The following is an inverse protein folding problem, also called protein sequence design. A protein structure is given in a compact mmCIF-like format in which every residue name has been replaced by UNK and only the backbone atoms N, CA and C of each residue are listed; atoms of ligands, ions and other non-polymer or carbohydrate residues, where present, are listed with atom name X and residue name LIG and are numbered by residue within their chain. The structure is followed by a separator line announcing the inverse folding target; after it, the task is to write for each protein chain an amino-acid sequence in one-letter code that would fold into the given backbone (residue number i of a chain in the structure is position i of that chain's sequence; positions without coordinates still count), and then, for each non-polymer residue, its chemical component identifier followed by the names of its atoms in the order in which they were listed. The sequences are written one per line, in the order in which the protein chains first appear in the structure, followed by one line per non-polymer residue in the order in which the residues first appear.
data_IF_488116054378
#
_entry.id   IF_488116054378
#
_cell.length_a   1.000
_cell.length_b   1.000
_cell.length_c   1.000
_cell.angle_alpha   90.00
_cell.angle_beta   90.00
_cell.angle_gamma   90.00
#
_symmetry.space_group_name_H-M   'P 1'
#
loop_
_entity.id
_entity.type
_entity.pdbx_description
1 polymer ?
#
# COMPACT_ATOMS: atom_id res chain seq x y z
N UNK A 1 12.09 0.63 -4.94
CA UNK A 1 12.48 2.23 -4.29
C UNK A 1 10.76 2.62 -3.64
N UNK A 2 10.00 2.40 -5.46
CA UNK A 2 8.45 3.54 -4.23
C UNK A 2 7.47 1.91 -3.86
N UNK A 3 7.74 0.76 -4.53
CA UNK A 3 7.19 -0.09 -3.12
C UNK A 3 7.56 0.19 -1.84
N UNK A 4 8.45 0.07 -1.32
CA UNK A 4 9.13 0.40 0.04
C UNK A 4 8.54 1.46 0.54
N UNK A 5 8.87 2.81 0.16
CA UNK A 5 7.92 4.12 0.05
C UNK A 5 6.91 3.40 0.77
N UNK A 6 6.05 2.71 0.11
CA UNK A 6 4.70 2.57 0.33
C UNK A 6 4.51 1.55 1.03
N UNK A 7 5.00 0.68 1.52
CA UNK A 7 5.43 -0.38 2.61
C UNK A 7 5.30 0.35 3.84
N UNK A 8 6.40 1.79 3.62
CA UNK A 8 6.91 2.28 4.96
C UNK A 8 5.47 2.82 5.07
N UNK A 9 4.56 3.35 4.49
CA UNK A 9 4.04 4.46 4.82
C UNK A 9 2.51 3.79 5.03
N UNK A 10 2.17 2.13 4.41
CA UNK A 10 1.23 1.04 5.21
C UNK A 10 1.92 0.46 6.50
N UNK A 11 2.90 0.78 6.82
CA UNK A 11 3.10 0.30 8.03
C UNK A 11 2.58 2.12 9.14
N UNK A 12 3.26 2.87 8.94
CA UNK A 12 3.01 3.92 9.62
C UNK A 12 1.90 4.30 9.63
N UNK A 13 0.91 3.96 8.80
CA UNK A 13 -0.53 4.22 8.95
C UNK A 13 -1.30 3.26 9.68
N UNK A 14 -0.69 1.99 9.89
CA UNK A 14 -1.44 0.69 10.53
C UNK A 14 -0.62 1.19 12.03
N UNK A 15 0.35 1.48 12.48
CA UNK A 15 1.27 1.17 13.51
C UNK A 15 1.72 2.76 14.47
N UNK A 16 1.33 3.67 13.62
CA UNK A 16 1.78 4.70 13.97
C UNK A 16 3.08 5.05 13.64
N UNK A 17 3.88 4.08 13.32
CA UNK A 17 5.54 4.46 13.24
C UNK A 17 6.66 2.87 12.48
N UNK A 18 6.98 2.47 11.67
CA UNK A 18 7.52 1.37 11.27
C UNK A 18 8.68 0.34 12.71
N UNK A 19 9.05 0.98 13.33
CA UNK A 19 9.34 0.66 14.70
C UNK A 19 8.23 -0.23 15.67
N UNK A 20 7.19 0.65 15.89
CA UNK A 20 5.76 -0.37 16.21
C UNK A 20 5.31 -1.19 15.18
N UNK A 21 4.88 -1.28 14.46
CA UNK A 21 4.71 -2.13 13.22
C UNK A 21 5.61 -3.27 13.28
N UNK A 22 7.43 -3.09 13.58
CA UNK A 22 8.17 -4.05 13.54
C UNK A 22 7.79 -4.97 14.83
N UNK A 23 7.65 -4.70 15.92
CA UNK A 23 7.45 -4.95 17.50
C UNK A 23 6.39 -5.74 17.43
N UNK A 24 4.76 -5.06 16.49
CA UNK A 24 3.73 -5.68 16.43
C UNK A 24 4.24 -7.62 15.49
N UNK A 25 4.47 -7.13 14.26
CA UNK A 25 4.72 -8.48 13.73
C UNK A 25 5.84 -9.52 14.09
N UNK A 26 6.49 -9.03 15.16
CA UNK A 26 7.29 -9.94 15.83
C UNK A 26 8.86 -9.75 15.05
N UNK A 27 8.95 -8.51 14.36
CA UNK A 27 10.67 -8.56 13.81
C UNK A 27 11.34 -7.18 14.35
N UNK A 28 12.97 -7.47 14.64
CA UNK A 28 13.52 -6.63 14.39
C UNK A 28 13.30 -4.90 13.86
N UNK A 29 13.42 -4.08 14.31
CA UNK A 29 13.28 -2.90 13.95
C UNK A 29 14.77 -2.86 12.74
N UNK A 30 15.96 -3.13 13.23
CA UNK A 30 16.63 -3.03 12.02
C UNK A 30 16.49 -4.28 10.65
N UNK A 31 15.85 -5.08 11.14
CA UNK A 31 15.77 -6.11 9.92
C UNK A 31 14.57 -5.61 9.17
N UNK A 32 13.18 -4.56 9.71
CA UNK A 32 12.55 -4.31 8.96
C UNK A 32 12.94 -3.26 8.08
N UNK A 33 14.01 -2.21 8.84
CA UNK A 33 14.70 -1.15 8.24
C UNK A 33 15.64 -1.95 7.05
N UNK A 34 16.06 -2.90 7.39
CA UNK A 34 17.07 -2.96 6.04
C UNK A 34 16.49 -3.32 5.31
N UNK A 35 15.54 -4.07 5.45
CA UNK A 35 14.35 -4.57 4.32
C UNK A 35 13.97 -3.24 3.22
N UNK A 36 13.43 -2.67 3.30
CA UNK A 36 13.04 -1.57 3.37
C UNK A 36 14.06 -0.48 2.57
N UNK A 37 15.58 -0.38 3.12
CA UNK A 37 16.10 0.04 2.27
C UNK A 37 16.99 -1.28 1.16
N UNK A 38 16.95 -2.49 1.42
CA UNK A 38 17.89 -3.26 0.26
C UNK A 38 16.31 -3.69 -0.63
N UNK A 39 15.22 -3.73 -0.15
CA UNK A 39 14.19 -4.05 -1.16
C UNK A 39 13.14 -4.93 -1.07
N UNK A 40 12.36 -5.01 -1.10
CA UNK A 40 11.69 -6.01 -0.24
C UNK A 40 11.89 -7.61 -0.50
N UNK A 41 12.26 -7.28 -1.96
CA UNK A 41 11.91 -9.14 -2.53
C UNK A 41 13.51 -9.09 -2.39
N UNK A 42 14.19 -8.60 -1.93
CA UNK A 42 15.75 -8.99 -1.81
C UNK A 42 15.79 -9.56 -0.19
N UNK A 43 14.42 -10.14 0.36
CA UNK A 43 14.39 -10.69 1.84
C UNK A 43 14.18 -11.49 1.99
N UNK A 44 14.65 -12.43 2.80
CA UNK A 44 14.05 -14.00 3.26
C UNK A 44 12.61 -13.76 3.24
N UNK A 45 12.14 -15.04 2.54
CA UNK A 45 10.53 -14.73 2.08
C UNK A 45 9.24 -15.12 3.34
N UNK A 46 10.08 -15.40 4.46
CA UNK A 46 9.55 -15.55 5.80
C UNK A 46 9.33 -14.36 6.47
N UNK A 47 10.18 -13.13 6.12
CA UNK A 47 9.73 -12.23 6.62
C UNK A 47 8.76 -11.00 5.82
N UNK A 48 9.46 -11.57 4.38
CA UNK A 48 7.57 -10.98 3.64
C UNK A 48 6.79 -11.14 3.75
N UNK A 49 6.57 -12.68 4.24
CA UNK A 49 4.84 -13.18 4.60
C UNK A 49 4.78 -12.69 5.74
N UNK A 50 5.57 -12.31 6.90
CA UNK A 50 5.50 -11.96 8.09
C UNK A 50 4.82 -10.62 7.92
N UNK A 51 5.64 -9.54 6.97
CA UNK A 51 5.11 -8.52 6.89
C UNK A 51 4.02 -8.23 6.30
N UNK A 52 3.28 -9.07 5.28
CA UNK A 52 2.43 -9.05 4.19
C UNK A 52 1.38 -9.06 5.45
N UNK A 53 1.52 -10.42 5.91
CA UNK A 53 0.24 -10.64 6.94
C UNK A 53 0.31 -9.56 8.08
N UNK A 54 0.92 -8.86 8.66
CA UNK A 54 0.86 -7.48 9.63
C UNK A 54 0.37 -6.54 8.68
N UNK A 55 0.28 -6.57 7.63
CA UNK A 55 -0.18 -5.37 6.74
C UNK A 55 -1.78 -5.80 5.78
N UNK A 56 -2.15 -7.03 6.22
CA UNK A 56 -3.64 -7.43 5.56
C UNK A 56 -3.67 -7.48 4.43
N UNK A 57 -2.59 -7.90 4.12
CA UNK A 57 -2.21 -7.72 2.12
C UNK A 57 -1.44 -9.10 1.74
N UNK A 58 -1.61 -9.36 0.38
CA UNK A 58 -1.32 -11.08 -0.05
C UNK A 58 0.19 -10.26 -0.48
N UNK A 59 1.40 -11.48 -0.57
CA UNK A 59 2.16 -11.01 -1.21
C UNK A 59 2.12 -10.90 -2.83
N UNK A 60 1.69 -11.42 -3.38
CA UNK A 60 1.41 -11.10 -4.67
C UNK A 60 0.45 -9.40 -4.90
N UNK A 61 -0.03 -8.34 -3.72
CA UNK A 61 -0.16 -7.46 -3.88
C UNK A 61 1.30 -6.85 -3.82
N UNK A 62 2.15 -7.23 -3.44
CA UNK A 62 3.51 -6.12 -4.01
C UNK A 62 4.12 -6.40 -5.20
N UNK A 63 3.89 -7.32 -5.78
CA UNK A 63 4.19 -6.98 -7.22
C UNK A 63 3.58 -6.07 -8.11
N UNK A 64 1.94 -5.73 -7.96
CA UNK A 64 1.28 -4.76 -8.32
C UNK A 64 1.28 -3.68 -7.60
N UNK A 65 2.34 -3.60 -6.46
CA UNK A 65 2.50 -2.22 -5.55
C UNK A 65 3.64 -1.28 -6.38
N UNK A 66 3.71 -1.52 -7.24
CA UNK A 66 4.26 -0.65 -8.40
C UNK A 66 3.23 0.01 -9.64
N UNK A 67 1.77 -0.19 -9.15
CA UNK A 67 0.77 0.81 -9.58
C UNK A 67 0.41 2.03 -9.21
N UNK A 68 1.82 2.69 -9.48
CA UNK A 68 2.08 4.23 -9.12
C UNK A 68 1.13 4.86 -9.46
N UNK A 69 -0.35 4.67 -10.53
CA UNK A 69 -1.33 5.41 -10.54
C UNK A 69 -2.14 5.28 -9.27
N UNK A 70 -2.88 3.98 -8.53
CA UNK A 70 -3.43 3.79 -6.97
C UNK A 70 -2.73 4.50 -6.20
N UNK A 71 -1.51 4.70 -6.25
CA UNK A 71 -0.53 5.17 -5.03
C UNK A 71 -0.63 6.65 -4.85
N UNK A 72 -0.05 7.29 -6.04
CA UNK A 72 0.03 8.29 -6.77
C UNK A 72 -1.68 9.36 -6.04
N UNK A 73 -2.91 8.30 -6.77
CA UNK A 73 -4.45 8.45 -6.35
C UNK A 73 -4.70 9.29 -5.03
N UNK A 74 -4.05 7.82 -4.38
CA UNK A 74 -4.41 7.88 -2.88
C UNK A 74 -3.81 8.74 -1.97
N UNK A 75 -2.49 9.32 -2.60
CA UNK A 75 -2.15 10.53 -2.11
C UNK A 75 -2.31 11.63 -2.36
N UNK A 76 -3.02 11.79 -3.94
CA UNK A 76 -3.19 12.82 -4.25
C UNK A 76 -5.08 13.55 -3.43
N UNK A 77 -5.61 12.71 -3.37
CA UNK A 77 -7.12 12.30 -2.57
C UNK A 77 -6.62 13.01 -1.43
N UNK A 78 -6.11 12.58 -0.05
CA UNK A 78 -6.03 12.80 1.00
C UNK A 78 -5.06 14.84 1.11
N UNK A 79 -4.86 14.74 0.04
CA UNK A 79 -4.37 16.16 0.10
C UNK A 79 -5.58 16.97 -0.23
N UNK A 80 -6.42 16.77 -0.70
CA UNK A 80 -7.68 17.40 -1.41
C UNK A 80 -8.62 18.22 -0.04
N UNK A 81 -9.40 18.94 -0.37
CA UNK A 81 -10.17 19.50 0.19
C UNK A 81 -11.57 18.28 0.61
N UNK A 82 -12.50 18.42 1.44
CA UNK A 82 -13.46 17.55 1.26
C UNK A 82 -14.54 17.61 0.77
N UNK A 83 -14.99 18.85 -0.29
CA UNK A 83 -15.64 18.84 -1.41
C UNK A 83 -15.15 18.41 -2.73
N UNK A 84 -13.87 18.36 -2.65
CA UNK A 84 -13.20 17.93 -4.03
C UNK A 84 -12.75 16.34 -3.97
N UNK A 85 -12.53 15.37 -2.46
CA UNK A 85 -12.85 14.66 -2.13
C UNK A 85 -13.96 13.86 -2.96
N UNK A 86 -14.90 14.44 -2.31
CA UNK A 86 -15.62 13.60 -2.86
C UNK A 86 -16.44 13.67 -4.17
N UNK A 87 -15.99 14.95 -5.10
CA UNK A 87 -15.76 14.84 -6.70
C UNK A 87 -15.18 13.89 -7.39
N UNK A 88 -13.69 13.58 -6.61
CA UNK A 88 -13.20 12.47 -6.89
C UNK A 88 -13.61 11.04 -6.76
N UNK A 89 -14.19 10.77 -5.73
CA UNK A 89 -14.72 9.86 -5.50
C UNK A 89 -16.13 9.96 -6.39
N UNK A 90 -16.77 10.44 -6.44
CA UNK A 90 -18.22 10.48 -7.19
C UNK A 90 -17.54 9.71 -8.93
N UNK A 91 -16.75 10.58 -9.23
CA UNK A 91 -16.07 10.01 -11.16
C UNK A 91 -15.64 8.48 -10.54
N UNK A 92 -14.75 8.36 -9.72
CA UNK A 92 -14.14 7.09 -9.64
C UNK A 92 -15.35 6.04 -9.81
N UNK A 93 -17.01 6.15 -9.23
CA UNK A 93 -17.86 5.40 -9.28
C UNK A 93 -18.22 5.04 -10.78
N UNK A 94 -18.98 6.48 -11.29
CA UNK A 94 -19.08 6.66 -12.33
C UNK A 94 -18.41 5.90 -13.71
N UNK A 95 -16.45 5.87 -13.67
CA UNK A 95 -16.05 5.17 -14.58
C UNK A 95 -15.79 3.52 -14.09
N UNK A 96 -15.99 3.26 -12.85
CA UNK A 96 -16.41 1.68 -12.53
C UNK A 96 -18.05 1.18 -13.11
N UNK A 97 -18.67 1.81 -12.74
CA UNK A 97 -20.36 1.74 -13.24
C UNK A 97 -20.09 1.49 -15.17
N UNK A 98 -19.19 2.51 -15.75
CA UNK A 98 -19.03 2.41 -17.35
C UNK A 98 -18.11 1.43 -17.51
N UNK A 99 -17.32 0.73 -16.75
CA UNK A 99 -16.59 -0.57 -16.75
C UNK A 99 -17.83 -1.53 -17.12
N UNK A 100 -18.18 -1.84 -16.18
CA UNK A 100 -18.91 -3.26 -15.71
C UNK A 100 -20.18 -3.13 -16.78
N UNK A 101 -20.83 -1.99 -16.98
CA UNK A 101 -21.98 -1.69 -18.21
C UNK A 101 -21.64 -2.12 -19.74
N UNK A 102 -20.31 -2.29 -19.85
CA UNK A 102 -19.43 -2.77 -20.87
C UNK A 102 -19.81 -4.20 -21.53
N UNK A 103 -19.90 -4.86 -20.11
CA UNK A 103 -19.82 -6.45 -20.49
C UNK A 103 -20.89 -6.64 -20.73
N UNK A 104 -22.28 -6.22 -21.15
CA UNK A 104 -23.65 -6.62 -21.70
C UNK A 104 -23.62 -6.30 -22.88
N UNK A 105 -22.79 -6.78 -23.91
CA UNK A 105 -23.35 -6.77 -25.04
C UNK A 105 -22.20 -8.33 -25.94
#
# INVERSE_FOLDING_TARGET
MEKEKHLKHLMEMKSGSVKAFSKEIGLAYTTVRSILERGVFNAKVDNVIKICKGLNIKPENLMDLDDTIISESITTLIKLAPPRQKRVLDFANEQLNEQNNKVLH
#
